data_IF_392114862851
#
_entry.id   IF_392114862851
#
_cell.length_a   1.000
_cell.length_b   1.000
_cell.length_c   1.000
_cell.angle_alpha   90.00
_cell.angle_beta   90.00
_cell.angle_gamma   90.00
#
_symmetry.space_group_name_H-M   'P 1'
#
loop_
_entity.id
_entity.type
_entity.pdbx_description
1 polymer ?
#
# COMPACT_ATOMS: atom_id res chain seq x y z
N UNK A 1 13.03 -7.85 10.31
CA UNK A 1 11.76 -8.09 8.97
C UNK A 1 11.31 -6.98 8.66
N UNK A 2 11.30 -6.60 8.06
CA UNK A 2 10.78 -5.43 6.95
C UNK A 2 9.58 -5.28 6.67
N UNK A 3 8.63 -6.01 6.93
CA UNK A 3 7.22 -6.51 6.23
C UNK A 3 6.67 -4.96 5.72
N UNK A 4 6.66 -4.09 6.37
CA UNK A 4 5.86 -2.92 6.09
C UNK A 4 6.60 -1.91 5.41
N UNK A 5 7.87 -2.44 5.16
CA UNK A 5 8.28 -1.47 4.20
C UNK A 5 8.17 -2.66 2.71
N UNK A 6 7.63 -3.82 2.48
CA UNK A 6 7.57 -4.23 1.53
C UNK A 6 6.09 -3.95 1.66
N UNK A 7 5.44 -3.86 2.23
CA UNK A 7 3.83 -3.77 1.77
C UNK A 7 3.89 -2.41 1.36
N UNK A 8 4.64 -0.87 2.01
CA UNK A 8 4.41 0.09 1.20
C UNK A 8 5.11 -0.01 0.04
N UNK A 9 6.32 -0.81 -0.47
CA UNK A 9 6.76 -0.73 -1.72
C UNK A 9 5.97 -1.55 -2.41
N UNK A 10 5.26 -2.54 -1.99
CA UNK A 10 4.35 -3.28 -3.32
C UNK A 10 2.93 -2.10 -3.06
N UNK A 11 2.69 -1.43 -2.17
CA UNK A 11 1.08 -0.41 -2.22
C UNK A 11 1.22 0.66 -3.66
N UNK A 12 2.68 1.40 -3.43
CA UNK A 12 3.33 2.27 -4.25
C UNK A 12 3.21 1.85 -5.87
N UNK A 13 3.92 0.48 -5.88
CA UNK A 13 3.90 0.27 -7.18
C UNK A 13 2.02 -0.25 -8.06
N UNK A 14 1.56 -0.49 -7.00
CA UNK A 14 0.24 -1.21 -7.89
C UNK A 14 -0.37 -0.02 -7.80
N UNK A 15 -0.59 1.19 -7.20
CA UNK A 15 -0.99 2.35 -7.08
C UNK A 15 -0.42 2.82 -8.82
N UNK A 16 0.29 3.05 -8.55
CA UNK A 16 1.10 3.92 -9.85
C UNK A 16 1.23 2.89 -11.10
N UNK A 17 1.15 1.63 -11.13
CA UNK A 17 0.66 0.74 -12.25
C UNK A 17 -1.03 1.54 -12.54
N UNK A 18 -2.24 1.48 -11.46
CA UNK A 18 -3.34 1.57 -11.87
C UNK A 18 -3.61 3.27 -12.27
N UNK A 19 -2.37 3.91 -12.34
CA UNK A 19 -2.09 5.41 -12.44
C UNK A 19 -3.45 6.34 -11.46
N UNK A 20 -3.04 5.90 -10.47
CA UNK A 20 -3.76 6.41 -9.15
C UNK A 20 -2.52 7.00 -8.34
N UNK A 21 -3.54 8.73 -8.11
CA UNK A 21 -2.63 9.73 -7.11
C UNK A 21 -2.90 8.93 -5.77
N UNK A 22 -1.51 9.16 -5.02
CA UNK A 22 -1.70 9.48 -3.50
C UNK A 22 -2.63 9.66 -2.86
N UNK A 23 -3.33 10.80 -3.07
CA UNK A 23 -4.56 11.23 -2.52
C UNK A 23 -5.66 10.64 -2.59
N UNK A 24 -5.75 10.51 -4.13
CA UNK A 24 -6.78 9.37 -4.71
C UNK A 24 -6.74 8.16 -4.12
N UNK A 25 -5.93 7.31 -3.26
CA UNK A 25 -6.06 6.10 -2.95
C UNK A 25 -6.29 6.53 -1.57
N UNK A 26 -5.79 7.35 -0.96
CA UNK A 26 -6.01 7.79 0.66
C UNK A 26 -7.26 8.03 0.80
N UNK A 27 -8.41 8.97 -0.31
CA UNK A 27 -9.35 8.96 0.06
C UNK A 27 -10.09 7.49 -0.45
N UNK A 28 -10.08 7.06 -1.47
CA UNK A 28 -10.60 5.97 -0.83
C UNK A 28 -10.74 4.44 -0.03
N UNK A 29 -9.26 4.84 0.57
CA UNK A 29 -9.20 3.63 1.72
C UNK A 29 -9.59 4.54 2.92
N UNK A 30 -9.84 5.85 2.59
CA UNK A 30 -10.68 6.30 4.34
C UNK A 30 -9.11 6.54 5.17
N UNK A 31 -8.11 6.97 4.76
CA UNK A 31 -7.35 7.14 5.45
C UNK A 31 -6.87 8.49 5.27
N UNK A 32 -5.84 9.21 5.73
CA UNK A 32 -5.53 10.53 5.76
C UNK A 32 -4.04 10.48 5.09
N UNK A 33 -3.78 11.57 4.42
CA UNK A 33 -2.99 11.69 2.99
C UNK A 33 -1.58 11.01 3.69
N UNK A 34 -1.37 12.00 4.91
CA UNK A 34 0.05 11.82 5.39
C UNK A 34 0.42 10.72 6.19
N UNK A 35 -0.72 10.34 6.33
CA UNK A 35 -0.41 8.55 6.64
C UNK A 35 -0.05 7.55 5.83
N UNK A 36 -1.07 7.50 4.85
CA UNK A 36 -1.19 6.62 3.44
C UNK A 36 0.72 7.27 2.92
N UNK A 37 0.98 8.45 3.01
CA UNK A 37 2.32 8.29 2.24
C UNK A 37 3.46 7.96 3.40
N UNK A 38 2.90 7.81 4.90
CA UNK A 38 4.16 6.98 5.53
C UNK A 38 3.93 5.50 5.46
N UNK A 39 2.56 5.16 4.98
CA UNK A 39 2.75 3.60 4.48
C UNK A 39 3.43 3.24 3.45
N UNK A 40 3.71 4.18 2.39
CA UNK A 40 4.45 3.62 1.54
C UNK A 40 5.73 3.89 1.71
N UNK A 41 6.41 4.80 2.39
CA UNK A 41 7.37 4.81 2.67
C UNK A 41 7.90 3.73 4.04
N UNK A 42 6.98 2.84 4.28
CA UNK A 42 7.86 1.74 5.52
C UNK A 42 7.81 2.84 6.40
N UNK A 43 7.58 3.80 6.46
CA UNK A 43 7.87 3.95 8.32
C UNK A 43 6.04 3.80 9.04
N UNK A 44 5.52 3.48 8.71
CA UNK A 44 3.83 2.74 9.48
C UNK A 44 3.79 1.22 9.49
N UNK A 45 3.13 0.81 10.36
CA UNK A 45 3.25 -0.21 10.33
C UNK A 45 1.36 -0.34 10.59
N UNK A 46 0.75 -0.62 9.69
CA UNK A 46 -0.53 -0.24 9.05
C UNK A 46 -1.01 -1.68 9.90
N UNK A 47 -2.27 -1.60 10.65
CA UNK A 47 -3.21 -2.52 11.02
C UNK A 47 -3.62 -3.55 10.14
N UNK A 48 -3.84 -4.88 10.06
CA UNK A 48 -4.55 -5.52 9.34
C UNK A 48 -5.21 -5.57 8.33
N UNK A 49 -6.39 -4.74 9.48
CA UNK A 49 -7.37 -4.06 8.93
C UNK A 49 -7.44 -3.00 8.33
N UNK A 50 -6.68 -2.08 8.14
CA UNK A 50 -5.96 -0.83 7.24
C UNK A 50 -5.55 -1.34 6.07
N UNK A 51 -4.43 -2.20 5.95
CA UNK A 51 -4.19 -3.43 5.05
C UNK A 51 -5.04 -3.47 3.79
N UNK A 52 -6.52 -4.35 4.35
CA UNK A 52 -7.45 -5.29 3.85
C UNK A 52 -7.97 -3.64 3.28
N UNK A 53 -8.35 -2.48 3.66
CA UNK A 53 -8.83 -1.21 3.11
C UNK A 53 -7.89 -0.82 1.87
N UNK A 54 -6.70 -0.81 2.43
CA UNK A 54 -5.87 -0.69 1.32
C UNK A 54 -6.15 -1.75 -0.05
N UNK A 55 -6.31 -2.49 0.00
CA UNK A 55 -6.27 -3.67 -0.56
C UNK A 55 -7.40 -3.40 -1.85
N UNK A 56 -8.44 -3.60 -1.21
CA UNK A 56 -9.62 -2.70 -1.67
C UNK A 56 -9.82 -2.13 -2.33
N UNK A 57 -9.28 -0.73 -2.25
CA UNK A 57 -8.97 0.98 -3.15
C UNK A 57 -8.31 0.22 -4.42
N UNK A 58 -7.05 -0.67 -3.94
CA UNK A 58 -6.40 -0.95 -5.14
C UNK A 58 -7.46 -2.19 -5.83
N UNK A 59 -8.17 -2.45 -5.61
CA UNK A 59 -8.67 -3.80 -6.24
C UNK A 59 -8.02 -5.33 -6.25
N UNK A 60 -6.98 -5.47 -5.21
CA UNK A 60 -6.11 -6.09 -5.41
C UNK A 60 -6.22 -7.52 -4.41
N UNK A 61 -5.38 -8.40 -4.08
CA UNK A 61 -5.27 -9.68 -3.29
C UNK A 61 -4.34 -8.84 -2.30
N UNK A 62 -5.52 -8.35 -1.20
CA UNK A 62 -4.34 -8.15 0.06
C UNK A 62 -3.28 -8.84 0.15
N UNK A 63 -2.92 -10.43 0.05
CA UNK A 63 -1.25 -10.99 -0.01
C UNK A 63 -0.52 -10.67 -0.51
N UNK A 64 -1.14 -10.05 -2.32
CA UNK A 64 -0.07 -9.87 -3.03
C UNK A 64 0.73 -8.67 -2.82
N UNK A 65 0.27 -8.02 -1.87
CA UNK A 65 0.84 -6.29 -0.76
C UNK A 65 1.79 -6.83 0.12
N UNK A 66 2.29 -8.03 0.55
CA UNK A 66 3.00 -8.67 1.19
C UNK A 66 4.06 -9.48 0.51
N UNK A 67 3.97 -9.77 -0.47
CA UNK A 67 4.91 -10.44 -1.21
C UNK A 67 6.68 -9.45 -1.66
N UNK A 68 7.27 -10.16 -1.08
CA UNK A 68 8.69 -9.96 -1.79
C UNK A 68 8.29 -10.10 -3.44
N UNK A 69 8.85 -9.44 -4.09
CA UNK A 69 8.45 -9.55 -5.97
C UNK A 69 10.04 -9.63 -6.87
N UNK A 70 10.47 -10.50 -7.16
CA UNK A 70 11.65 -11.18 -7.84
C UNK A 70 11.83 -9.67 -8.88
N UNK A 71 10.68 -9.22 -9.41
CA UNK A 71 10.90 -8.58 -10.55
C UNK A 71 11.22 -7.03 -10.30
N UNK A 72 11.12 -6.34 -8.77
CA UNK A 72 11.91 -5.28 -8.57
C UNK A 72 13.32 -5.46 -8.38
N UNK A 73 14.34 -6.39 -8.55
CA UNK A 73 15.46 -6.50 -8.77
C UNK A 73 15.92 -5.48 -9.42
#
# INVERSE_FOLDING_TARGET
>A
MRLAEIFGANVRRVRLKRGMTLESLATEAGLAYSYMGGIERGQKNPSLDVAERIAKALECDPVNLLRMTSADK
#
